data_IF_615497556866
#
_entry.id   IF_615497556866
#
_cell.length_a   1.000
_cell.length_b   1.000
_cell.length_c   1.000
_cell.angle_alpha   90.00
_cell.angle_beta   90.00
_cell.angle_gamma   90.00
#
_symmetry.space_group_name_H-M   'P 1'
#
loop_
_entity.id
_entity.type
_entity.pdbx_description
1 polymer ?
#
# COMPACT_ATOMS: atom_id res chain seq x y z
N UNK A 1 17.50 -2.66 -8.01
CA UNK A 1 17.58 -1.68 -6.71
C UNK A 1 17.46 -0.47 -6.82
N UNK A 2 16.44 0.56 -7.24
CA UNK A 2 16.70 1.35 -7.09
C UNK A 2 16.53 2.18 -5.63
N UNK A 3 18.22 2.06 -5.67
CA UNK A 3 18.33 2.66 -3.94
C UNK A 3 18.15 4.00 -4.37
N UNK A 4 17.21 4.29 -3.72
CA UNK A 4 17.18 6.08 -2.88
C UNK A 4 18.82 6.41 -2.56
N UNK A 5 19.41 7.40 -3.29
CA UNK A 5 20.35 8.39 -2.87
C UNK A 5 20.29 8.96 -1.27
N UNK A 6 21.69 8.64 -0.59
CA UNK A 6 21.17 8.65 0.94
C UNK A 6 21.18 10.49 1.02
N UNK A 7 20.70 11.35 0.23
CA UNK A 7 20.24 12.60 0.01
C UNK A 7 18.50 12.16 -0.26
N UNK A 8 18.24 11.44 -0.62
CA UNK A 8 16.59 11.05 -0.98
C UNK A 8 16.27 10.52 0.64
N UNK A 9 16.74 9.82 0.95
CA UNK A 9 16.41 9.00 2.48
C UNK A 9 16.92 9.94 3.68
N UNK A 10 17.35 11.07 3.70
CA UNK A 10 17.67 11.70 4.59
C UNK A 10 15.90 12.72 4.42
N UNK A 11 15.95 13.20 3.17
CA UNK A 11 14.49 14.02 2.86
C UNK A 11 13.52 13.13 3.61
N UNK A 12 12.96 11.88 3.08
CA UNK A 12 12.12 11.33 3.61
C UNK A 12 12.06 11.21 4.87
N UNK A 13 13.12 10.60 5.87
CA UNK A 13 13.08 11.28 7.11
C UNK A 13 12.63 12.61 7.35
N UNK A 14 13.53 13.66 7.00
CA UNK A 14 13.23 14.70 7.48
C UNK A 14 11.37 15.09 7.51
N UNK A 15 10.64 14.78 6.14
CA UNK A 15 9.34 14.83 6.07
C UNK A 15 8.76 13.67 6.63
N UNK A 16 8.89 12.80 7.55
CA UNK A 16 8.15 11.86 8.27
C UNK A 16 8.37 12.73 9.43
N UNK A 17 9.21 12.89 10.04
CA UNK A 17 9.22 13.89 11.14
C UNK A 17 8.05 14.97 11.11
N UNK A 18 8.61 15.74 9.93
CA UNK A 18 7.67 16.67 10.19
C UNK A 18 5.68 16.52 10.12
N UNK A 19 5.91 15.60 9.20
CA UNK A 19 4.25 14.96 9.49
C UNK A 19 3.76 14.90 10.67
N UNK A 20 5.01 14.23 11.65
CA UNK A 20 4.44 13.61 12.69
C UNK A 20 4.23 14.99 13.58
N UNK A 21 5.06 15.87 13.74
CA UNK A 21 4.94 17.02 14.25
C UNK A 21 3.58 17.82 13.98
N UNK A 22 3.33 17.99 12.68
CA UNK A 22 1.93 18.24 12.16
C UNK A 22 0.65 17.55 12.83
N UNK A 23 0.86 16.43 13.03
CA UNK A 23 0.04 15.44 13.66
C UNK A 23 0.20 15.86 14.92
N UNK A 24 0.61 16.11 15.83
CA UNK A 24 0.77 16.04 17.33
C UNK A 24 0.49 17.83 17.47
N UNK A 25 0.32 18.53 16.75
CA UNK A 25 0.00 19.59 16.67
C UNK A 25 -1.29 19.87 16.49
N UNK A 26 -2.10 18.39 16.15
CA UNK A 26 -3.66 18.18 15.63
C UNK A 26 -4.10 19.11 14.35
N UNK A 27 -2.65 19.73 13.58
CA UNK A 27 -2.48 20.30 11.87
C UNK A 27 -3.23 19.07 11.10
N UNK A 28 -4.46 18.21 11.09
CA UNK A 28 -4.30 17.16 10.15
C UNK A 28 -4.04 17.65 8.77
N UNK A 29 -4.70 18.76 8.51
CA UNK A 29 -4.61 19.10 6.97
C UNK A 29 -2.69 18.90 6.26
N UNK A 30 -2.26 19.74 7.29
CA UNK A 30 -0.77 19.61 7.25
C UNK A 30 0.19 17.97 7.24
N UNK A 31 -0.50 17.41 7.57
CA UNK A 31 -0.17 16.20 8.24
C UNK A 31 -0.05 14.86 7.07
N UNK A 32 -1.76 15.26 6.41
CA UNK A 32 -2.26 14.38 5.84
C UNK A 32 -1.32 14.73 4.21
N UNK A 33 -0.97 16.33 3.95
CA UNK A 33 -0.46 16.55 2.75
C UNK A 33 0.76 16.24 2.95
N UNK A 34 1.65 16.26 4.48
CA UNK A 34 3.19 15.95 4.37
C UNK A 34 3.35 14.30 4.49
N UNK A 35 2.56 13.56 4.62
CA UNK A 35 3.01 11.98 4.83
C UNK A 35 2.34 11.48 2.91
N UNK A 36 1.27 12.09 2.60
CA UNK A 36 1.04 12.07 1.05
C UNK A 36 2.54 12.58 0.19
N UNK A 37 3.23 13.63 0.78
CA UNK A 37 4.41 13.44 0.13
C UNK A 37 5.17 12.47 -0.12
N UNK A 38 5.74 11.88 1.61
CA UNK A 38 6.36 11.02 1.54
C UNK A 38 6.18 9.60 0.07
N UNK A 39 4.36 9.29 0.41
CA UNK A 39 4.52 8.38 -0.57
C UNK A 39 4.28 8.87 -1.99
N UNK A 40 4.42 9.72 -2.40
CA UNK A 40 4.65 10.47 -3.69
C UNK A 40 5.74 10.48 -4.18
N UNK A 41 6.86 10.06 -2.94
CA UNK A 41 8.14 10.05 -3.43
C UNK A 41 8.68 8.49 -3.43
N UNK A 42 8.17 7.71 -2.33
CA UNK A 42 8.24 6.56 -1.56
C UNK A 42 6.98 5.47 -1.74
N UNK A 43 6.24 5.37 -3.09
CA UNK A 43 4.83 4.49 -3.02
C UNK A 43 4.51 3.25 -1.80
N UNK A 44 5.92 2.57 -1.78
CA UNK A 44 5.63 1.64 -0.79
C UNK A 44 5.99 2.06 0.89
N UNK A 45 6.57 3.23 1.08
CA UNK A 45 6.75 3.21 2.75
C UNK A 45 5.55 3.11 3.42
N UNK A 46 5.71 1.92 3.92
CA UNK A 46 4.84 1.41 4.87
C UNK A 46 4.20 2.32 6.26
N UNK A 47 4.87 2.84 6.79
CA UNK A 47 4.39 3.82 8.35
C UNK A 47 4.21 5.04 7.66
N UNK A 48 4.58 5.81 6.60
CA UNK A 48 3.71 7.19 6.07
C UNK A 48 1.91 6.29 5.76
N UNK A 49 2.46 5.36 4.69
CA UNK A 49 0.73 4.55 4.49
C UNK A 49 -0.27 4.65 5.36
N UNK A 50 0.74 3.67 6.94
CA UNK A 50 0.13 3.41 7.81
C UNK A 50 -0.36 4.78 8.64
N UNK A 51 -0.32 5.58 8.41
CA UNK A 51 -0.49 7.19 9.37
C UNK A 51 -1.22 7.51 8.32
N UNK A 52 -1.07 7.62 7.28
CA UNK A 52 -1.99 8.24 6.28
C UNK A 52 -3.36 7.91 6.25
N UNK A 53 -3.51 6.42 6.45
CA UNK A 53 -4.86 5.98 6.17
C UNK A 53 -5.44 5.96 8.03
N UNK A 54 -5.01 6.05 8.88
CA UNK A 54 -5.45 6.56 10.24
C UNK A 54 -5.83 7.90 9.92
N UNK A 55 -5.33 8.91 9.99
CA UNK A 55 -5.79 10.18 9.38
C UNK A 55 -7.02 10.27 8.50
N UNK A 56 -7.01 9.62 7.86
CA UNK A 56 -8.37 10.08 6.53
C UNK A 56 -9.26 9.19 7.77
N UNK A 57 -8.90 8.38 7.97
CA UNK A 57 -10.44 7.68 9.50
C UNK A 57 -10.99 9.18 9.94
N UNK A 58 -9.79 9.29 11.10
CA UNK A 58 -9.84 10.46 11.87
C UNK A 58 -11.02 11.67 11.27
N UNK A 59 -10.94 12.00 9.69
CA UNK A 59 -11.41 12.60 9.24
C UNK A 59 -12.82 12.25 8.44
N UNK A 60 -12.63 11.52 8.69
CA UNK A 60 -14.29 10.41 7.91
C UNK A 60 -14.27 10.03 6.44
N UNK A 61 -13.14 10.58 5.79
CA UNK A 61 -13.24 10.77 4.08
C UNK A 61 -12.96 9.60 3.64
N UNK A 62 -14.25 8.45 3.79
CA UNK A 62 -13.90 7.32 3.17
C UNK A 62 -13.43 7.12 1.68
N UNK A 63 -14.00 8.41 0.77
CA UNK A 63 -13.45 8.51 -0.78
C UNK A 63 -12.00 8.84 -1.31
N UNK A 64 -11.77 9.75 -0.53
CA UNK A 64 -9.59 9.61 -0.35
C UNK A 64 -9.19 8.02 0.33
N UNK A 65 -10.03 8.06 1.59
CA UNK A 65 -9.23 6.28 2.06
C UNK A 65 -9.24 4.91 0.81
N UNK A 66 -10.36 5.22 0.33
CA UNK A 66 -10.60 3.96 -0.90
C UNK A 66 -9.60 4.40 -1.70
N UNK A 67 -9.79 5.94 -2.21
CA UNK A 67 -8.61 6.02 -3.47
C UNK A 67 -6.96 5.82 -3.48
N UNK A 68 -6.63 6.13 -1.71
CA UNK A 68 -5.33 5.70 -0.95
C UNK A 68 -5.08 4.25 -1.13
N UNK A 69 -5.76 3.91 -0.62
CA UNK A 69 -5.80 1.94 -0.70
C UNK A 69 -5.83 1.44 -2.02
N UNK A 70 -6.55 1.73 -2.97
CA UNK A 70 -6.01 1.31 -4.51
C UNK A 70 -5.47 1.83 -4.84
N UNK A 71 -4.67 2.82 -4.63
CA UNK A 71 -2.72 3.66 -4.85
C UNK A 71 -1.95 2.70 -3.92
N UNK A 72 -1.97 1.92 -3.05
CA UNK A 72 -1.00 1.42 -2.22
C UNK A 72 -1.43 0.30 -2.75
N UNK A 73 -2.17 -0.61 -2.90
CA UNK A 73 -2.34 -1.79 -3.17
C UNK A 73 -1.71 -2.09 -4.40
N UNK A 74 -2.05 -1.32 -5.79
CA UNK A 74 -1.05 -1.78 -6.63
C UNK A 74 0.57 -1.24 -6.70
N UNK A 75 0.76 -0.27 -5.99
CA UNK A 75 1.82 0.01 -5.83
C UNK A 75 3.25 -1.40 -4.89
N UNK A 76 2.35 -1.64 -4.20
CA UNK A 76 2.89 -2.91 -3.57
C UNK A 76 2.84 -3.90 -3.85
N UNK A 77 1.94 -4.80 -4.75
CA UNK A 77 1.67 -5.36 -5.88
C UNK A 77 3.30 -5.24 -6.90
N UNK A 78 3.40 -4.42 -7.21
CA UNK A 78 4.06 -4.12 -8.65
C UNK A 78 5.65 -3.93 -7.88
N UNK A 79 5.85 -3.26 -6.55
CA UNK A 79 6.80 -3.83 -5.78
C UNK A 79 7.05 -5.35 -5.55
N UNK A 80 6.54 -6.08 -5.08
CA UNK A 80 7.11 -7.58 -4.69
C UNK A 80 6.71 -7.84 -6.01
N UNK A 81 6.36 -8.63 -7.22
CA UNK A 81 6.81 -8.46 -8.48
C UNK A 81 8.33 -7.88 -8.68
N UNK A 82 8.48 -6.88 -8.37
CA UNK A 82 9.75 -6.46 -8.74
C UNK A 82 10.67 -7.53 -7.69
N UNK A 83 10.71 -7.36 -6.52
CA UNK A 83 11.24 -8.22 -5.53
C UNK A 83 11.31 -9.36 -5.90
N UNK A 84 10.44 -10.37 -6.32
CA UNK A 84 10.61 -11.39 -7.07
C UNK A 84 11.32 -11.97 -8.59
N UNK A 85 10.86 -10.74 -9.23
CA UNK A 85 11.76 -10.94 -10.73
C UNK A 85 13.31 -11.00 -10.37
N UNK A 86 13.49 -9.57 -9.58
CA UNK A 86 15.19 -9.56 -9.37
C UNK A 86 15.72 -10.69 -8.68
N UNK A 87 14.61 -11.46 -7.85
CA UNK A 87 15.27 -12.62 -7.00
C UNK A 87 15.78 -13.88 -8.05
N UNK A 88 14.96 -14.18 -8.73
CA UNK A 88 14.53 -15.00 -9.66
C UNK A 88 15.76 -15.03 -10.67
N UNK A 89 15.98 -13.63 -11.08
CA UNK A 89 17.21 -13.22 -12.02
C UNK A 89 18.50 -13.23 -11.26
N UNK A 90 18.57 -13.06 -10.20
CA UNK A 90 19.51 -13.39 -9.63
C UNK A 90 19.96 -14.37 -9.30
N UNK A 91 18.85 -15.80 -8.89
CA UNK A 91 19.35 -17.14 -8.68
C UNK A 91 18.64 -18.10 -9.66
N UNK A 92 19.02 -17.48 -11.03
CA UNK A 92 18.19 -18.44 -12.21
C UNK A 92 18.40 -20.15 -12.15
N UNK A 93 19.78 -20.46 -12.08
CA UNK A 93 19.62 -22.14 -11.40
C UNK A 93 19.01 -22.84 -10.42
N UNK A 94 18.72 -22.40 -9.30
CA UNK A 94 17.69 -22.81 -7.95
C UNK A 94 16.19 -22.45 -8.42
N UNK A 95 16.39 -21.38 -9.01
CA UNK A 95 14.54 -20.64 -9.61
C UNK A 95 14.05 -22.04 -10.15
N UNK A 96 14.99 -22.37 -11.54
CA UNK A 96 14.36 -23.78 -12.48
C UNK A 96 14.35 -24.82 -11.88
N UNK A 97 15.27 -25.12 -11.07
CA UNK A 97 15.29 -26.39 -10.08
C UNK A 97 14.31 -26.50 -8.83
N UNK A 98 13.72 -25.65 -8.88
CA UNK A 98 12.90 -25.72 -7.42
C UNK A 98 11.30 -25.11 -8.11
N UNK A 99 11.32 -24.94 -9.41
CA UNK A 99 9.90 -24.60 -10.06
C UNK A 99 8.80 -25.72 -10.18
N UNK A 100 9.18 -27.03 -10.43
CA UNK A 100 8.75 -27.90 -10.65
C UNK A 100 7.73 -28.11 -9.31
N UNK A 101 8.63 -28.28 -8.23
CA UNK A 101 7.61 -28.88 -7.23
C UNK A 101 6.68 -27.14 -6.48
N UNK A 102 7.15 -26.32 -6.59
CA UNK A 102 6.80 -25.41 -6.52
C UNK A 102 5.48 -25.09 -6.87
N UNK A 103 5.35 -25.34 -8.64
CA UNK A 103 4.30 -25.41 -8.68
C UNK A 103 3.51 -26.89 -8.41
N UNK A 104 3.59 -27.84 -8.10
CA UNK A 104 2.59 -29.08 -7.73
C UNK A 104 2.43 -28.03 -6.05
N UNK A 105 2.98 -27.45 -5.61
CA UNK A 105 2.61 -26.98 -4.15
C UNK A 105 1.67 -25.93 -4.22
N UNK A 106 1.53 -25.40 -5.24
CA UNK A 106 0.34 -24.08 -6.03
C UNK A 106 1.26 -23.10 -5.16
N UNK A 107 2.73 -22.94 -5.29
CA UNK A 107 3.17 -21.93 -4.14
C UNK A 107 3.49 -20.86 -5.67
N UNK A 108 3.37 -20.92 -7.29
CA UNK A 108 3.64 -20.22 -7.93
C UNK A 108 1.89 -19.22 -8.36
N UNK A 109 1.96 -18.49 -9.07
CA UNK A 109 0.96 -17.54 -9.26
C UNK A 109 0.81 -18.05 -10.33
N UNK A 110 -0.07 -17.59 -11.57
CA UNK A 110 -0.57 -17.67 -12.88
C UNK A 110 0.85 -16.85 -14.09
N UNK A 111 1.56 -16.54 -13.51
CA UNK A 111 2.50 -15.69 -13.71
C UNK A 111 4.02 -16.44 -13.86
N UNK A 112 4.13 -17.47 -13.19
CA UNK A 112 5.06 -18.31 -12.48
C UNK A 112 6.37 -17.86 -11.93
N UNK A 113 5.29 -16.62 -11.19
CA UNK A 113 6.13 -16.02 -10.42
C UNK A 113 5.72 -16.51 -8.55
N UNK A 114 6.49 -16.52 -8.12
CA UNK A 114 6.45 -17.08 -6.49
C UNK A 114 5.01 -16.23 -5.93
N UNK A 115 3.95 -16.76 -4.90
CA UNK A 115 2.85 -16.31 -4.50
C UNK A 115 3.90 -15.55 -3.25
N UNK A 116 3.78 -14.27 -2.98
CA UNK A 116 3.48 -13.62 -1.79
C UNK A 116 3.09 -13.23 -0.82
N UNK A 117 2.91 -14.13 0.17
CA UNK A 117 2.13 -13.64 1.29
C UNK A 117 2.79 -12.72 1.93
N UNK A 118 2.08 -11.29 1.68
CA UNK A 118 2.75 -10.35 2.29
C UNK A 118 0.89 -9.51 3.22
N UNK A 119 0.81 -9.60 4.17
CA UNK A 119 -0.26 -9.43 5.25
C UNK A 119 -0.46 -7.83 4.94
N UNK A 120 0.48 -7.19 4.92
CA UNK A 120 0.15 -5.95 4.94
C UNK A 120 -1.01 -5.56 3.34
N UNK A 121 -0.61 -6.36 2.62
CA UNK A 121 -1.73 -6.11 1.59
C UNK A 121 -3.01 -6.73 1.43
N UNK A 122 -2.60 -7.87 2.41
CA UNK A 122 -4.23 -8.57 2.55
C UNK A 122 -4.99 -7.70 3.61
N UNK A 123 -4.28 -7.01 4.61
CA UNK A 123 -5.09 -6.35 5.31
C UNK A 123 -5.50 -4.87 4.94
N UNK A 124 -4.95 -4.53 4.04
CA UNK A 124 -5.46 -3.64 2.88
C UNK A 124 -6.55 -3.75 1.80
N UNK A 125 -6.57 -5.30 1.61
CA UNK A 125 -7.40 -5.06 0.60
C UNK A 125 -8.70 -5.73 1.35
N UNK A 126 -8.79 -6.47 2.36
CA UNK A 126 -10.22 -6.72 3.36
C UNK A 126 -10.79 -5.14 3.76
N UNK A 127 -9.73 -4.29 3.95
CA UNK A 127 -10.23 -2.52 4.30
C UNK A 127 -10.88 -2.30 3.17
N UNK A 128 -10.10 -2.44 1.82
CA UNK A 128 -10.71 -2.08 0.96
C UNK A 128 -12.10 -2.50 0.78
N UNK A 129 -12.14 -4.05 0.65
CA UNK A 129 -13.46 -4.07 0.41
C UNK A 129 -14.58 -3.73 1.25
N UNK A 130 -14.33 -4.16 2.72
CA UNK A 130 -15.35 -3.67 3.84
C UNK A 130 -15.45 -1.84 3.43
N UNK A 131 -14.91 -0.78 3.02
CA UNK A 131 -15.41 0.10 2.78
C UNK A 131 -16.19 0.45 1.80
N UNK A 132 -15.58 -0.08 0.37
CA UNK A 132 -16.99 0.01 -0.47
C UNK A 132 -18.46 -0.54 -0.29
N UNK A 133 -18.42 -1.67 0.39
CA UNK A 133 -19.50 -2.28 0.83
C UNK A 133 -20.52 -1.34 1.92
N UNK A 134 -19.61 -0.24 2.45
CA UNK A 134 -20.32 0.53 3.28
C UNK A 134 -20.42 1.75 2.67
N UNK A 135 -19.66 2.05 1.31
CA UNK A 135 -19.76 3.29 0.48
C UNK A 135 -21.35 2.98 -0.04
N UNK A 136 -21.44 1.70 -0.81
CA UNK A 136 -22.50 1.01 -1.61
C UNK A 136 -23.87 1.17 -0.36
N UNK A 137 -24.04 0.97 0.52
CA UNK A 137 -25.01 0.30 1.81
C UNK A 137 -25.41 1.67 1.83
N UNK A 138 -24.79 2.99 1.92
CA UNK A 138 -25.06 4.18 2.59
C UNK A 138 -25.94 4.91 1.12
N UNK A 139 -25.31 4.55 0.30
CA UNK A 139 -25.63 5.41 -1.11
C UNK A 139 -27.01 4.71 -1.48
N UNK A 140 -26.76 3.43 -1.02
CA UNK A 140 -28.74 2.67 -1.59
C UNK A 140 -29.59 3.56 -0.40
N UNK A 141 -29.04 3.41 0.71
CA UNK A 141 -30.14 4.09 1.97
C UNK A 141 -30.76 5.58 1.79
N UNK A 142 -29.71 6.57 1.19
CA UNK A 142 -29.98 7.95 0.55
C UNK A 142 -30.53 8.20 -0.74
N UNK A 143 -30.94 7.10 -1.47
CA UNK A 143 -31.40 7.04 -2.55
C UNK A 143 -33.08 6.37 -2.20
N UNK A 144 -32.84 5.02 -1.13
CA UNK A 144 -34.19 4.90 -0.56
C UNK A 144 -35.17 6.25 0.46
N UNK A 145 -34.22 7.04 0.53
CA UNK A 145 -34.85 8.04 1.47
C UNK A 145 -35.26 9.42 0.55
N UNK A 146 -35.12 9.68 -0.79
CA UNK A 146 -35.29 10.49 -1.94
C UNK A 146 -36.32 10.06 -2.78
N UNK A 147 -37.03 8.52 -2.59
CA UNK A 147 -38.24 8.15 -3.10
C UNK A 147 -39.39 8.35 -2.07
#
# INVERSE_FOLDING_TARGET
>A
MEQMSKKARLIEKERMQKAKAFEHAAELPQAIKTYGSVLGKNPVHIQAASRLLVLLRKTKDAHAEVKLLKTLITNRKAHLETIQKNWVDAHKQLARDSAPLAKILGLLSSKELPISQDETLEKWKARLTSLEKRIAIKKAKDVKKRK
#
